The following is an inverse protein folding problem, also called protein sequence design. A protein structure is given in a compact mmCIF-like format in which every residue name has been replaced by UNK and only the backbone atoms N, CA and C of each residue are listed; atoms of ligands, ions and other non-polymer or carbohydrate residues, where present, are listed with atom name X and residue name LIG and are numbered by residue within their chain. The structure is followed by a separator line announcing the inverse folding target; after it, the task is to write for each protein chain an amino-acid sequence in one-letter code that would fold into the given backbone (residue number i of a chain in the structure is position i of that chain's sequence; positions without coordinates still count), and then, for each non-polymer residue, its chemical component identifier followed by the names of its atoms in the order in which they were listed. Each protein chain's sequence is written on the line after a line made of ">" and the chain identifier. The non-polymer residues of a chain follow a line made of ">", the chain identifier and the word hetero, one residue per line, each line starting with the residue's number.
data_IF_557431043187
#
_entry.id   IF_557431043187
#
_cell.length_a   1.000
_cell.length_b   1.000
_cell.length_c   1.000
_cell.angle_alpha   90.00
_cell.angle_beta   90.00
_cell.angle_gamma   90.00
#
_symmetry.space_group_name_H-M   'P 1'
#
loop_
_entity.id
_entity.type
_entity.pdbx_description
1 polymer ?
#
# COMPACT_ATOMS: atom_id res chain seq x y z
N UNK A 1 12.34 -24.18 -19.43
CA UNK A 1 11.95 -24.66 -18.55
C UNK A 1 12.36 -23.53 -17.75
N UNK A 2 11.63 -23.54 -16.40
CA UNK A 2 12.06 -21.74 -15.66
C UNK A 2 13.29 -22.08 -14.43
N UNK A 3 13.89 -21.36 -14.01
CA UNK A 3 14.88 -21.58 -13.19
C UNK A 3 14.28 -20.07 -11.74
N UNK A 4 14.20 -20.42 -10.93
CA UNK A 4 13.31 -19.47 -9.70
C UNK A 4 14.69 -19.21 -8.46
N UNK A 5 14.94 -18.06 -8.46
CA UNK A 5 16.19 -18.24 -6.97
C UNK A 5 15.03 -16.90 -5.88
N UNK A 6 15.28 -17.36 -4.97
CA UNK A 6 14.40 -16.65 -3.79
C UNK A 6 15.75 -16.47 -3.10
N UNK A 7 15.87 -14.68 -2.40
CA UNK A 7 16.35 -14.32 -1.97
C UNK A 7 15.95 -13.21 -0.61
N UNK A 8 16.46 -13.19 0.49
CA UNK A 8 15.75 -11.41 1.44
C UNK A 8 17.30 -10.23 0.99
N UNK A 9 16.22 -9.64 1.22
CA UNK A 9 17.35 -8.10 1.26
C UNK A 9 16.70 -7.01 2.45
N UNK A 10 17.62 -6.58 2.99
CA UNK A 10 17.48 -5.74 4.04
C UNK A 10 17.87 -4.19 3.67
N UNK A 11 16.99 -3.25 3.86
CA UNK A 11 17.01 -2.00 3.18
C UNK A 11 17.15 -0.62 4.15
N UNK A 12 18.46 -0.31 4.39
CA UNK A 12 18.40 0.97 5.84
C UNK A 12 17.11 1.84 5.53
N UNK A 13 16.38 2.85 6.55
CA UNK A 13 15.68 3.74 6.15
C UNK A 13 16.15 5.23 6.63
N UNK A 14 16.36 6.10 5.80
CA UNK A 14 16.93 7.42 6.32
C UNK A 14 16.78 8.23 7.26
N UNK A 15 15.38 7.82 8.08
CA UNK A 15 14.98 7.95 8.91
C UNK A 15 13.60 7.09 9.94
N UNK A 16 13.77 6.87 10.95
CA UNK A 16 12.69 5.91 12.00
C UNK A 16 11.40 6.25 11.05
N UNK A 17 10.69 5.09 10.77
CA UNK A 17 9.13 4.65 10.33
C UNK A 17 8.67 5.05 11.54
N UNK A 18 7.86 5.65 11.90
CA UNK A 18 6.99 5.66 12.99
C UNK A 18 5.38 5.16 12.91
N UNK A 19 4.73 4.44 13.72
CA UNK A 19 3.22 4.17 13.39
C UNK A 19 2.84 3.95 14.34
N UNK A 20 1.50 3.78 14.90
CA UNK A 20 0.78 3.24 16.12
C UNK A 20 1.68 2.38 16.87
N UNK A 21 1.72 1.01 15.80
CA UNK A 21 2.16 -0.41 16.66
C UNK A 21 3.55 -0.03 16.87
N UNK A 22 4.65 0.62 16.29
CA UNK A 22 5.84 0.86 16.47
C UNK A 22 6.31 1.13 15.63
N UNK A 23 7.66 1.37 15.83
CA UNK A 23 8.61 1.76 14.86
C UNK A 23 9.90 0.98 13.81
N UNK A 24 9.94 1.27 12.86
CA UNK A 24 10.69 0.74 11.78
C UNK A 24 12.27 1.23 11.49
N UNK A 25 13.48 0.82 10.98
CA UNK A 25 14.59 1.74 10.92
C UNK A 25 15.18 0.94 9.46
N UNK A 26 14.36 -0.09 9.30
CA UNK A 26 14.91 -1.22 7.92
C UNK A 26 13.73 -1.61 7.13
N UNK A 27 13.50 -1.74 5.67
CA UNK A 27 12.94 -2.54 4.98
C UNK A 27 13.22 -3.97 4.52
N UNK A 28 12.96 -4.71 5.02
CA UNK A 28 13.18 -6.19 4.72
C UNK A 28 12.46 -6.98 3.84
N UNK A 29 12.82 -7.03 2.64
CA UNK A 29 12.04 -7.57 1.84
C UNK A 29 12.81 -8.76 0.82
N UNK A 30 11.16 -10.04 0.43
CA UNK A 30 12.21 -11.01 -0.45
C UNK A 30 11.68 -10.47 -1.35
N UNK A 31 12.91 -11.20 -2.27
CA UNK A 31 12.72 -10.88 -3.27
C UNK A 31 13.04 -12.34 -4.96
N UNK A 32 12.32 -12.21 -5.77
CA UNK A 32 11.75 -13.56 -6.61
C UNK A 32 12.41 -13.42 -7.85
N UNK A 33 13.67 -13.89 -8.10
CA UNK A 33 13.70 -13.92 -9.97
C UNK A 33 13.85 -15.13 -10.55
N UNK A 34 12.45 -15.14 -11.35
CA UNK A 34 12.08 -15.98 -13.09
C UNK A 34 13.04 -16.21 -14.13
N UNK A 35 13.82 -17.06 -14.04
CA UNK A 35 14.27 -17.02 -15.38
C UNK A 35 13.87 -18.09 -16.28
N UNK A 36 13.05 -17.64 -17.72
CA UNK A 36 12.80 -18.64 -18.75
C UNK A 36 13.49 -18.08 -20.32
N UNK A 37 14.18 -19.30 -21.05
CA UNK A 37 14.52 -18.82 -22.18
C UNK A 37 15.56 -17.31 -22.10
N UNK A 38 15.87 -17.50 -21.13
CA UNK A 38 17.32 -16.20 -21.24
C UNK A 38 16.78 -14.64 -20.63
N UNK A 39 15.18 -14.77 -20.15
CA UNK A 39 14.50 -13.59 -19.88
C UNK A 39 14.51 -13.97 -18.49
N UNK A 40 14.66 -12.74 -17.32
CA UNK A 40 14.35 -13.13 -16.33
C UNK A 40 13.44 -12.28 -15.74
N UNK A 41 12.20 -12.39 -15.17
CA UNK A 41 11.06 -11.30 -14.38
C UNK A 41 11.32 -11.74 -13.15
N UNK A 42 11.56 -10.26 -12.29
CA UNK A 42 11.73 -10.11 -10.96
C UNK A 42 10.20 -9.83 -10.01
N UNK A 43 10.29 -9.97 -9.21
CA UNK A 43 9.08 -9.83 -7.99
C UNK A 43 9.73 -9.40 -6.46
N UNK A 44 9.30 -8.60 -5.98
CA UNK A 44 9.19 -8.46 -4.76
C UNK A 44 8.15 -8.19 -3.66
N UNK A 45 8.07 -8.96 -2.54
CA UNK A 45 7.18 -8.95 -1.35
C UNK A 45 7.98 -7.71 0.39
N UNK A 46 6.95 -7.79 0.98
CA UNK A 46 7.39 -7.00 2.45
C UNK A 46 6.52 -7.92 2.94
N UNK A 47 6.88 -9.20 3.90
CA UNK A 47 6.60 -9.72 5.02
C UNK A 47 5.79 -8.89 6.26
N UNK A 48 4.25 -9.59 6.60
CA UNK A 48 3.82 -8.24 7.59
C UNK A 48 3.73 -9.18 8.47
N UNK A 49 4.28 -9.03 9.63
CA UNK A 49 4.10 -9.70 10.57
C UNK A 49 2.65 -9.71 11.82
N UNK A 50 1.62 -8.29 11.24
CA UNK A 50 0.53 -8.15 11.51
C UNK A 50 -0.53 -9.60 10.95
N UNK A 51 -0.09 -9.87 10.09
CA UNK A 51 -0.84 -10.95 9.13
C UNK A 51 0.03 -12.73 9.30
N UNK A 52 0.91 -12.65 10.53
CA UNK A 52 1.52 -13.65 10.50
C UNK A 52 2.41 -14.21 10.02
N UNK A 53 3.16 -13.30 9.16
CA UNK A 53 4.22 -13.21 8.30
C UNK A 53 5.60 -13.13 8.17
N UNK A 54 6.82 -13.93 8.62
CA UNK A 54 7.86 -13.35 8.47
C UNK A 54 8.93 -13.65 7.27
N UNK A 55 10.06 -13.63 6.79
CA UNK A 55 10.88 -13.52 6.48
C UNK A 55 11.39 -15.54 5.86
N UNK A 56 11.40 -15.92 6.97
CA UNK A 56 11.33 -17.40 6.68
C UNK A 56 10.35 -18.13 6.16
N UNK A 57 8.96 -17.53 7.22
CA UNK A 57 7.84 -18.05 6.83
C UNK A 57 7.57 -17.40 5.14
N UNK A 58 7.33 -16.62 4.75
CA UNK A 58 7.35 -16.13 3.14
C UNK A 58 8.12 -17.10 2.37
N UNK A 59 9.55 -17.14 2.88
CA UNK A 59 10.97 -17.88 1.64
C UNK A 59 9.86 -19.37 1.72
N UNK A 60 9.68 -19.92 3.00
CA UNK A 60 9.41 -21.20 3.33
C UNK A 60 8.12 -21.52 2.17
N UNK A 61 6.92 -21.04 2.37
CA UNK A 61 5.76 -20.88 1.13
C UNK A 61 6.38 -20.58 0.07
N UNK A 62 7.06 -19.91 -0.48
CA UNK A 62 7.87 -19.64 -1.69
C UNK A 62 8.01 -20.96 -2.33
N UNK A 63 8.95 -21.56 -1.23
CA UNK A 63 9.89 -23.37 -1.76
C UNK A 63 8.92 -23.78 -2.24
N UNK A 64 7.90 -24.11 -1.64
CA UNK A 64 6.52 -25.51 -1.75
C UNK A 64 6.18 -25.30 -2.95
N UNK A 65 6.52 -24.51 -3.85
CA UNK A 65 5.85 -24.27 -5.60
C UNK A 65 6.96 -23.67 -5.98
N UNK A 66 8.25 -23.96 -5.84
CA UNK A 66 8.93 -23.94 -6.92
C UNK A 66 8.88 -25.17 -8.41
N UNK A 67 8.72 -26.29 -7.60
CA UNK A 67 8.53 -27.36 -8.84
C UNK A 67 7.70 -26.94 -10.04
N UNK A 68 6.53 -26.83 -9.40
CA UNK A 68 5.51 -26.16 -9.98
C UNK A 68 5.74 -25.31 -11.16
N UNK A 69 6.46 -24.05 -10.71
CA UNK A 69 6.81 -23.04 -11.45
C UNK A 69 7.95 -23.17 -12.57
N UNK A 70 9.39 -24.29 -12.03
CA UNK A 70 9.98 -24.21 -12.89
C UNK A 70 9.13 -25.91 -14.33
N UNK A 71 7.77 -26.33 -13.80
CA UNK A 71 7.49 -26.78 -14.62
C UNK A 71 6.04 -25.94 -15.53
N UNK A 72 6.25 -24.39 -15.43
CA UNK A 72 5.59 -23.74 -16.44
C UNK A 72 4.17 -22.96 -15.54
N UNK A 73 3.99 -23.55 -14.15
CA UNK A 73 2.55 -22.96 -13.64
C UNK A 73 2.64 -21.46 -13.97
N UNK A 74 1.19 -20.98 -14.80
CA UNK A 74 0.78 -19.68 -15.00
C UNK A 74 0.64 -18.77 -13.86
N UNK A 75 0.50 -17.55 -13.78
CA UNK A 75 0.07 -16.40 -12.78
C UNK A 75 -1.74 -17.17 -12.25
N UNK A 76 -2.62 -17.52 -13.41
CA UNK A 76 -3.67 -17.90 -12.79
C UNK A 76 -3.50 -19.62 -12.26
N UNK A 77 -2.65 -20.14 -12.11
CA UNK A 77 -2.15 -21.41 -11.21
C UNK A 77 -1.97 -21.05 -9.63
N UNK A 78 -0.69 -19.60 -10.20
CA UNK A 78 -0.45 -19.39 -9.10
C UNK A 78 -1.78 -18.85 -7.93
N UNK A 79 -2.88 -18.44 -8.40
CA UNK A 79 -4.06 -18.24 -7.52
C UNK A 79 -4.72 -19.21 -6.53
N UNK A 80 -4.23 -20.70 -6.96
CA UNK A 80 -5.24 -21.56 -6.67
C UNK A 80 -3.87 -22.63 -5.74
N UNK A 81 -2.31 -22.15 -6.09
CA UNK A 81 -1.50 -23.07 -5.65
C UNK A 81 -0.99 -22.39 -3.93
N UNK A 82 -1.31 -21.12 -3.95
CA UNK A 82 -0.87 -20.07 -2.29
C UNK A 82 -1.92 -19.34 -1.84
N UNK A 83 -2.07 -19.03 -0.53
CA UNK A 83 -3.19 -18.11 0.15
C UNK A 83 -2.89 -16.58 -0.43
N UNK A 84 -3.39 -15.85 -0.11
CA UNK A 84 -2.88 -14.32 -0.75
C UNK A 84 -2.28 -13.95 0.81
N UNK A 85 -1.07 -13.40 0.31
CA UNK A 85 -0.06 -13.03 1.14
C UNK A 85 1.20 -12.34 0.09
N UNK A 86 2.38 -11.84 1.07
CA UNK A 86 3.50 -11.50 0.47
C UNK A 86 4.04 -12.75 -0.36
N UNK A 87 4.52 -14.14 0.03
CA UNK A 87 4.86 -15.25 -1.07
C UNK A 87 4.45 -15.11 -2.30
N UNK A 88 2.67 -15.38 -2.20
CA UNK A 88 2.08 -15.06 -3.60
C UNK A 88 2.40 -13.55 -4.30
N UNK A 89 2.82 -12.75 -3.43
CA UNK A 89 2.43 -11.48 -4.13
C UNK A 89 3.88 -11.07 -5.01
N UNK A 90 5.32 -11.82 -4.24
CA UNK A 90 6.78 -11.71 -4.46
C UNK A 90 6.51 -12.81 -6.27
N UNK A 91 6.28 -13.82 -6.32
CA UNK A 91 5.80 -15.00 -7.58
C UNK A 91 4.82 -14.83 -8.71
N UNK A 92 3.77 -13.56 -8.36
CA UNK A 92 3.04 -13.41 -9.39
C UNK A 92 3.62 -11.79 -10.04
N UNK A 93 4.32 -10.92 -9.34
CA UNK A 93 5.12 -9.71 -9.60
C UNK A 93 5.86 -9.80 -10.68
N UNK A 94 6.79 -11.09 -10.30
CA UNK A 94 7.63 -11.99 -11.09
C UNK A 94 7.30 -12.80 -12.37
N UNK A 95 6.11 -13.08 -12.77
CA UNK A 95 5.52 -13.69 -13.80
C UNK A 95 4.90 -12.51 -14.23
N UNK A 96 4.45 -11.20 -13.71
CA UNK A 96 4.07 -10.06 -14.30
C UNK A 96 4.88 -9.73 -15.55
N UNK A 97 6.52 -9.37 -14.75
CA UNK A 97 7.68 -8.90 -14.88
C UNK A 97 8.25 -10.04 -16.05
N UNK A 98 8.18 -11.40 -15.97
CA UNK A 98 8.43 -12.54 -17.02
C UNK A 98 8.33 -12.03 -18.40
N UNK A 99 6.32 -11.92 -18.31
CA UNK A 99 5.65 -11.90 -19.37
C UNK A 99 5.52 -10.77 -19.86
N UNK A 100 5.80 -9.45 -19.58
CA UNK A 100 6.39 -8.29 -20.05
C UNK A 100 7.25 -8.18 -20.93
N UNK A 101 8.59 -8.75 -20.49
CA UNK A 101 10.24 -9.10 -20.97
C UNK A 101 9.75 -9.57 -21.92
N UNK A 102 8.96 -11.10 -22.02
CA UNK A 102 8.87 -11.98 -22.99
C UNK A 102 7.69 -11.28 -24.12
N UNK A 103 7.56 -11.03 -24.22
CA UNK A 103 6.54 -9.71 -25.20
C UNK A 103 7.23 -8.25 -25.85
N UNK A 104 8.01 -8.15 -24.95
CA UNK A 104 9.48 -7.23 -25.19
C UNK A 104 8.10 -5.32 -24.88
N UNK A 105 7.44 -5.48 -23.91
CA UNK A 105 6.85 -4.67 -23.09
C UNK A 105 6.61 -4.11 -21.98
N UNK A 106 6.62 -2.98 -21.66
CA UNK A 106 6.48 -2.41 -20.26
C UNK A 106 4.82 -2.89 -20.03
N UNK A 107 4.84 -3.54 -18.06
CA UNK A 107 3.98 -4.13 -17.38
C UNK A 107 2.40 -3.09 -18.01
N UNK A 108 2.60 -1.99 -18.20
CA UNK A 108 1.23 -1.10 -18.48
C UNK A 108 1.21 -1.29 -19.85
N UNK A 109 1.70 -1.51 -20.93
CA UNK A 109 1.60 -2.16 -22.07
C UNK A 109 1.16 -3.02 -22.50
N UNK A 110 1.61 -4.44 -21.53
CA UNK A 110 1.02 -5.67 -21.73
C UNK A 110 -0.56 -5.70 -20.84
N UNK A 111 -0.92 -4.36 -19.94
CA UNK A 111 -2.05 -4.51 -18.80
C UNK A 111 -2.90 -3.81 -20.12
N UNK A 112 -1.98 -3.26 -21.68
CA UNK A 112 -3.04 -1.78 -22.15
C UNK A 112 -3.57 -0.55 -21.21
N UNK A 113 -2.64 -0.39 -20.38
CA UNK A 113 -3.19 0.65 -19.53
C UNK A 113 -2.10 1.80 -19.49
N UNK A 114 -2.57 3.25 -20.22
CA UNK A 114 -1.95 3.68 -20.09
C UNK A 114 -1.69 4.67 -18.79
N UNK A 115 -0.60 5.13 -18.38
CA UNK A 115 -0.14 5.78 -17.18
C UNK A 115 0.27 7.14 -17.19
N UNK A 116 -0.19 8.03 -16.24
CA UNK A 116 0.15 9.75 -16.68
C UNK A 116 1.64 9.80 -16.44
N UNK A 117 2.28 11.36 -16.97
CA UNK A 117 3.57 11.43 -16.73
C UNK A 117 3.71 11.36 -15.15
N UNK A 118 3.03 11.93 -14.91
CA UNK A 118 3.61 11.83 -12.96
C UNK A 118 1.96 10.95 -12.12
N UNK A 119 2.85 10.20 -11.18
CA UNK A 119 1.34 10.03 -9.84
C UNK A 119 1.50 10.99 -8.73
N UNK A 120 0.47 11.47 -8.39
CA UNK A 120 0.45 11.95 -7.09
C UNK A 120 0.76 11.21 -5.95
N UNK A 121 1.32 10.90 -5.17
CA UNK A 121 1.43 9.98 -4.15
C UNK A 121 1.69 11.03 -2.79
N UNK A 122 1.03 10.09 -1.39
CA UNK A 122 0.69 10.66 -0.15
C UNK A 122 2.14 11.11 0.19
N UNK A 123 2.52 11.93 0.78
CA UNK A 123 3.61 12.10 1.54
C UNK A 123 3.36 11.94 3.41
N UNK A 124 3.66 10.82 3.73
CA UNK A 124 3.68 10.49 5.40
C UNK A 124 4.12 11.46 6.29
N UNK A 125 3.23 12.12 6.78
CA UNK A 125 3.85 12.76 8.47
C UNK A 125 3.87 12.08 9.63
N UNK A 126 4.48 11.44 9.90
CA UNK A 126 4.69 10.33 11.37
C UNK A 126 4.06 11.37 12.56
N UNK A 127 3.84 10.54 13.48
CA UNK A 127 3.32 10.69 14.49
C UNK A 127 4.33 11.42 15.47
N UNK A 128 3.59 12.89 15.94
CA UNK A 128 5.01 13.48 17.20
C UNK A 128 3.81 14.36 17.61
N UNK A 129 4.84 15.22 18.47
CA UNK A 129 3.83 16.66 18.56
C UNK A 129 3.38 17.45 17.77
N UNK A 130 1.69 18.21 18.30
CA UNK A 130 1.13 18.99 17.34
C UNK A 130 2.01 20.24 16.85
N UNK A 131 3.07 20.65 17.25
CA UNK A 131 3.96 21.53 16.71
C UNK A 131 4.87 20.41 15.31
N UNK A 132 5.39 19.63 15.97
CA UNK A 132 6.30 18.66 14.85
C UNK A 132 5.76 18.52 14.04
N UNK A 133 4.03 17.97 14.03
CA UNK A 133 3.39 17.35 12.79
C UNK A 133 3.26 18.74 11.82
N UNK A 134 2.78 20.11 12.06
CA UNK A 134 2.37 21.18 11.44
C UNK A 134 3.49 21.27 11.65
N UNK A 135 5.24 21.50 11.73
CA UNK A 135 6.19 21.44 10.94
C UNK A 135 6.41 20.86 9.69
N UNK A 136 6.39 19.78 10.24
CA UNK A 136 6.62 18.74 8.81
C UNK A 136 5.92 18.70 7.93
N UNK A 137 4.59 19.08 7.99
CA UNK A 137 3.49 18.70 6.72
C UNK A 137 4.07 20.47 6.06
N UNK A 138 4.37 21.25 6.92
CA UNK A 138 4.12 22.95 5.83
C UNK A 138 5.68 22.06 5.03
N UNK A 139 6.92 21.66 6.22
CA UNK A 139 8.09 21.48 4.92
C UNK A 139 7.83 21.08 3.88
N UNK A 140 6.85 19.76 3.91
CA UNK A 140 6.25 18.69 2.82
C UNK A 140 5.60 19.46 1.63
N UNK A 141 5.00 20.34 2.25
CA UNK A 141 3.78 21.25 1.21
C UNK A 141 4.89 22.23 0.58
N UNK A 142 5.55 22.62 1.23
CA UNK A 142 6.78 23.79 0.67
C UNK A 142 7.94 23.03 -0.77
N UNK A 143 8.28 22.09 -0.53
CA UNK A 143 8.90 20.67 -1.46
C UNK A 143 7.90 20.77 -2.16
N UNK A 144 6.77 20.30 -1.95
CA UNK A 144 5.59 20.05 -3.98
C UNK A 144 4.44 19.07 -3.31
N UNK A 145 4.67 18.37 -2.17
CA UNK A 145 3.81 17.58 -1.45
C UNK A 145 2.07 18.42 -1.38
N UNK A 146 1.39 17.60 -1.88
CA UNK A 146 -0.09 17.96 -2.24
C UNK A 146 -1.02 17.10 -1.21
N UNK A 147 -1.13 16.03 -1.39
CA UNK A 147 -1.80 15.02 -0.65
C UNK A 147 -0.59 14.44 0.66
N UNK A 148 -0.85 14.82 1.85
CA UNK A 148 -0.58 14.60 2.75
C UNK A 148 -1.65 13.21 3.71
N UNK A 149 -1.17 11.98 4.46
CA UNK A 149 -1.41 11.20 5.13
C UNK A 149 -0.75 11.38 6.53
N UNK A 150 -1.34 11.74 7.33
CA UNK A 150 -1.23 11.94 8.67
C UNK A 150 -1.30 10.85 9.19
N UNK A 151 -0.45 10.44 10.19
CA UNK A 151 -0.37 8.91 11.20
C UNK A 151 -1.10 9.54 12.17
N UNK A 152 -2.25 8.91 13.08
CA UNK A 152 -2.63 9.30 14.16
C UNK A 152 -2.59 8.15 15.50
N UNK A 153 -2.40 8.18 16.15
CA UNK A 153 -2.86 7.65 17.81
C UNK A 153 -3.95 7.94 18.30
N UNK A 154 -4.14 7.33 19.29
CA UNK A 154 -5.32 7.75 20.35
C UNK A 154 -5.29 9.03 20.67
N UNK A 155 -4.29 9.70 21.16
CA UNK A 155 -4.18 11.00 21.42
C UNK A 155 -3.78 12.45 20.81
N UNK A 156 -4.33 13.10 21.64
CA UNK A 156 -4.06 14.73 21.35
C UNK A 156 -4.73 14.89 19.89
N UNK A 157 -5.81 14.12 19.06
CA UNK A 157 -6.05 14.21 17.64
C UNK A 157 -7.03 15.32 17.24
N UNK A 158 -7.57 15.82 18.25
CA UNK A 158 -7.82 17.33 17.72
C UNK A 158 -6.64 18.67 17.91
N UNK A 159 -5.58 18.44 18.69
CA UNK A 159 -4.30 19.86 18.40
C UNK A 159 -3.75 19.06 17.44
N UNK A 160 -3.19 17.92 17.30
CA UNK A 160 -2.76 17.37 16.03
C UNK A 160 -3.15 18.14 14.52
N UNK A 161 -4.69 17.52 14.47
CA UNK A 161 -5.59 18.05 13.18
C UNK A 161 -5.07 19.60 13.06
N UNK A 162 -5.66 20.11 14.15
CA UNK A 162 -6.01 21.90 14.17
C UNK A 162 -4.71 22.62 13.77
N UNK A 163 -3.17 21.88 14.08
CA UNK A 163 -1.94 22.79 13.84
C UNK A 163 -1.93 21.93 12.49
N UNK A 164 -1.53 21.31 12.07
CA UNK A 164 -1.74 20.61 10.69
C UNK A 164 -2.24 21.50 9.99
N UNK A 165 -3.59 21.77 9.61
CA UNK A 165 -4.85 21.78 8.98
C UNK A 165 -4.52 23.60 9.12
N UNK A 166 -3.90 24.06 9.98
CA UNK A 166 -3.29 25.39 9.90
C UNK A 166 -2.19 26.19 9.21
N UNK A 167 -1.11 24.90 9.33
CA UNK A 167 -0.11 24.80 8.69
C UNK A 167 -0.09 24.62 7.23
N UNK A 168 -0.78 23.85 6.77
CA UNK A 168 -0.94 23.61 4.94
C UNK A 168 -2.65 23.55 5.15
N UNK A 169 -3.46 25.24 4.52
CA UNK A 169 -4.81 24.97 4.88
C UNK A 169 -4.88 24.14 3.21
N UNK A 170 -4.25 23.96 2.50
CA UNK A 170 -4.63 24.05 1.09
C UNK A 170 -4.43 22.38 0.42
N UNK A 171 -3.67 22.17 1.40
CA UNK A 171 -3.23 20.34 1.49
C UNK A 171 -4.25 19.49 1.31
N UNK A 172 -4.97 18.60 0.72
CA UNK A 172 -5.36 17.47 0.99
C UNK A 172 -4.64 16.41 2.03
N UNK A 173 -5.88 16.48 3.15
CA UNK A 173 -5.04 15.39 4.37
C UNK A 173 -6.00 14.10 3.88
N UNK A 174 -5.54 13.18 4.03
CA UNK A 174 -5.77 11.98 4.56
C UNK A 174 -5.54 11.58 5.98
N UNK A 175 -6.35 11.37 6.72
CA UNK A 175 -5.98 10.81 8.17
C UNK A 175 -5.81 9.14 7.84
N UNK A 176 -4.67 8.56 8.73
CA UNK A 176 -4.33 6.80 9.16
C UNK A 176 -4.38 6.77 10.44
N UNK A 177 -5.55 5.80 11.50
CA UNK A 177 -5.38 6.17 12.52
C UNK A 177 -4.48 4.13 12.75
N UNK A 178 -4.55 3.77 11.95
CA UNK A 178 -3.67 1.94 11.95
C UNK A 178 -3.94 1.34 12.85
N UNK A 179 -6.12 1.44 13.06
CA UNK A 179 -6.73 0.32 13.94
C UNK A 179 -6.48 0.60 15.63
N UNK A 180 -6.19 2.39 15.88
CA UNK A 180 -5.41 2.66 17.29
C UNK A 180 -7.07 3.06 18.06
N UNK A 181 -8.32 4.14 17.50
CA UNK A 181 -9.31 4.33 18.28
C UNK A 181 -10.00 3.09 18.43
N UNK A 182 -10.52 3.41 19.21
CA UNK A 182 -12.04 2.81 19.95
C UNK A 182 -13.40 3.07 19.10
N UNK A 183 -14.10 2.78 19.39
CA UNK A 183 -15.48 2.93 19.23
C UNK A 183 -15.95 4.34 19.93
N UNK A 184 -15.70 4.86 21.23
CA UNK A 184 -16.20 5.20 21.98
C UNK A 184 -15.42 7.00 21.14
N UNK A 185 -16.39 7.64 21.12
CA UNK A 185 -16.40 8.99 20.53
C UNK A 185 -15.78 9.24 18.69
N UNK A 186 -16.05 7.99 17.91
CA UNK A 186 -15.43 7.51 17.02
C UNK A 186 -16.16 8.75 15.90
N UNK A 187 -17.89 8.74 16.14
CA UNK A 187 -18.30 9.64 15.21
C UNK A 187 -18.23 11.15 15.58
N UNK A 188 -17.94 11.58 17.07
CA UNK A 188 -17.51 13.06 17.10
C UNK A 188 -16.15 13.44 16.19
N UNK A 189 -15.10 12.22 16.56
CA UNK A 189 -13.60 12.38 15.74
C UNK A 189 -13.83 12.58 14.16
N UNK A 190 -14.70 11.72 13.54
CA UNK A 190 -15.51 11.66 12.37
C UNK A 190 -15.71 13.08 11.62
N UNK A 191 -16.62 13.69 12.74
CA UNK A 191 -17.44 15.12 12.65
C UNK A 191 -16.28 16.02 12.72
N UNK A 192 -15.40 16.21 13.33
CA UNK A 192 -13.86 16.69 13.61
C UNK A 192 -13.06 17.06 12.49
N UNK A 193 -12.72 15.79 11.92
CA UNK A 193 -12.01 15.55 10.63
C UNK A 193 -12.70 15.91 9.60
N UNK A 194 -13.75 16.01 9.41
CA UNK A 194 -14.86 16.44 8.10
C UNK A 194 -14.67 18.11 8.49
N UNK A 195 -14.86 18.52 9.53
CA UNK A 195 -15.28 20.11 9.71
C UNK A 195 -13.84 20.51 9.14
N UNK A 196 -12.86 19.77 9.76
CA UNK A 196 -11.06 20.25 9.31
C UNK A 196 -11.02 20.23 7.52
N UNK A 197 -11.81 19.38 6.91
CA UNK A 197 -11.72 18.95 5.18
C UNK A 197 -10.38 18.33 5.16
N UNK A 198 -10.47 17.33 5.94
CA UNK A 198 -9.67 16.14 5.59
C UNK A 198 -10.89 15.36 4.93
N UNK A 199 -10.07 14.74 4.05
CA UNK A 199 -10.23 13.99 2.60
C UNK A 199 -10.93 12.56 3.01
N UNK A 200 -10.07 11.46 4.09
CA UNK A 200 -10.54 10.82 3.91
C UNK A 200 -10.33 9.64 5.20
N UNK A 201 -10.77 9.08 6.48
CA UNK A 201 -10.13 8.67 7.06
C UNK A 201 -9.81 6.64 6.96
N UNK A 202 -8.31 6.60 7.58
CA UNK A 202 -8.25 5.10 6.88
C UNK A 202 -8.18 4.21 8.04
N UNK A 203 -8.89 3.27 8.10
CA UNK A 203 -8.63 2.17 9.30
C UNK A 203 -8.93 2.59 10.86
N UNK A 204 -9.94 3.73 11.00
CA UNK A 204 -9.79 3.49 12.81
C UNK A 204 -9.72 2.45 13.54
N UNK A 205 -10.37 1.57 13.63
CA UNK A 205 -10.48 0.66 14.30
C UNK A 205 -10.26 -0.71 13.96
N UNK A 206 -9.66 -1.87 15.06
CA UNK A 206 -9.35 -3.15 14.58
C UNK A 206 -10.20 -3.74 13.90
N UNK A 207 -9.76 -4.41 12.50
CA UNK A 207 -10.18 -4.83 11.70
C UNK A 207 -11.38 -6.22 12.29
N UNK A 208 -10.80 -6.61 13.23
CA UNK A 208 -11.95 -7.49 13.78
C UNK A 208 -13.06 -6.84 14.57
N UNK A 209 -13.15 -5.61 15.07
CA UNK A 209 -13.75 -4.90 15.73
C UNK A 209 -14.52 -4.08 15.47
N UNK A 210 -14.42 -3.36 13.89
CA UNK A 210 -14.45 -2.27 12.89
C UNK A 210 -16.34 -2.25 12.90
N UNK A 211 -17.31 -3.36 13.32
CA UNK A 211 -18.57 -3.14 13.35
C UNK A 211 -19.13 -1.76 13.86
N UNK A 212 -18.38 -1.21 14.53
CA UNK A 212 -19.03 0.17 15.28
C UNK A 212 -19.38 0.95 14.25
N UNK A 213 -18.40 1.08 12.91
CA UNK A 213 -18.75 1.72 11.88
C UNK A 213 -20.09 2.12 11.05
N UNK A 214 -21.05 0.76 11.30
CA UNK A 214 -21.71 0.54 10.79
C UNK A 214 -23.36 1.93 11.80
N UNK A 215 -22.64 2.39 12.87
CA UNK A 215 -23.64 3.21 14.04
C UNK A 215 -23.81 4.32 13.72
N UNK A 216 -23.35 4.91 12.43
CA UNK A 216 -23.15 6.52 12.36
C UNK A 216 -23.45 6.48 11.08
N UNK A 217 -23.50 7.88 10.30
CA UNK A 217 -23.70 8.37 9.31
C UNK A 217 -22.10 8.94 8.97
N UNK A 218 -21.53 8.03 8.12
CA UNK A 218 -19.73 9.07 7.91
C UNK A 218 -19.94 10.14 7.40
N UNK A 219 -19.74 11.35 8.28
CA UNK A 219 -19.07 12.56 7.56
C UNK A 219 -17.79 12.92 6.83
N UNK A 220 -17.30 12.03 6.51
CA UNK A 220 -16.32 11.87 5.82
C UNK A 220 -15.80 10.41 5.00
N UNK A 221 -15.48 9.82 4.24
CA UNK A 221 -15.23 8.80 3.71
C UNK A 221 -14.28 7.87 4.68
N UNK A 222 -14.88 6.29 4.80
CA UNK A 222 -13.74 6.04 5.52
C UNK A 222 -13.45 4.47 4.50
N UNK A 223 -12.05 4.35 4.32
CA UNK A 223 -11.14 3.40 3.89
C UNK A 223 -10.84 2.33 4.70
N UNK A 224 -11.23 1.29 4.57
CA UNK A 224 -10.71 0.10 4.83
C UNK A 224 -9.07 -0.60 4.51
N UNK A 225 -7.89 -0.44 5.33
CA UNK A 225 -6.77 -1.10 5.05
C UNK A 225 -6.71 -2.60 5.30
N UNK A 226 -6.48 -2.84 6.94
CA UNK A 226 -6.50 -3.91 7.27
C UNK A 226 -7.63 -4.42 7.77
N UNK A 227 -8.48 -4.16 7.13
CA UNK A 227 -10.02 -4.77 6.19
C UNK A 227 -9.92 -5.79 5.17
N UNK A 228 -9.21 -4.84 4.44
CA UNK A 228 -9.09 -5.64 2.89
C UNK A 228 -8.24 -5.72 2.86
N UNK A 229 -8.47 -7.29 1.89
CA UNK A 229 -7.23 -8.03 1.74
C UNK A 229 -7.14 -8.37 0.04
N UNK A 230 -8.70 -9.18 -0.23
CA UNK A 230 -8.99 -9.74 -1.45
C UNK A 230 -9.84 -9.31 -1.67
N UNK A 231 -10.81 -9.54 -2.73
CA UNK A 231 -12.25 -9.48 -3.61
C UNK A 231 -13.30 -9.85 -2.55
N UNK A 232 -12.96 -11.35 -1.51
CA UNK A 232 -13.54 -12.33 -0.60
C UNK A 232 -14.10 -10.96 0.37
N UNK A 233 -13.05 -9.93 0.58
CA UNK A 233 -13.13 -9.10 1.73
C UNK A 233 -14.66 -7.92 1.48
N UNK A 234 -14.70 -7.81 0.54
CA UNK A 234 -15.58 -7.06 -0.03
C UNK A 234 -17.12 -6.74 0.74
N UNK A 235 -17.75 -8.14 0.42
CA UNK A 235 -19.14 -8.15 0.89
C UNK A 235 -19.42 -8.08 2.90
N UNK A 236 -18.16 -8.01 3.61
CA UNK A 236 -18.14 -7.45 4.69
C UNK A 236 -18.08 -5.89 4.83
N UNK A 237 -17.46 -5.26 4.35
CA UNK A 237 -16.90 -4.08 4.10
C UNK A 237 -17.88 -2.93 3.92
N UNK A 238 -19.16 -3.11 2.93
CA UNK A 238 -20.20 -2.13 2.00
C UNK A 238 -20.62 -1.64 3.08
N UNK A 239 -21.38 -1.98 4.38
CA UNK A 239 -21.85 -0.80 5.28
C UNK A 239 -20.81 0.01 6.15
N UNK A 240 -19.71 -0.24 6.25
CA UNK A 240 -18.58 -0.43 7.32
C UNK A 240 -17.57 0.94 5.98
N UNK A 241 -17.38 0.54 5.01
CA UNK A 241 -16.28 1.71 4.22
C UNK A 241 -16.32 1.85 2.73
N UNK A 242 -16.78 3.36 3.14
CA UNK A 242 -17.15 3.59 1.25
C UNK A 242 -15.07 4.02 0.01
N UNK A 243 -14.28 3.49 0.80
CA UNK A 243 -13.15 3.22 0.20
C UNK A 243 -12.19 1.86 0.51
N UNK A 244 -11.69 1.24 -0.29
CA UNK A 244 -10.66 0.14 -0.03
C UNK A 244 -8.92 0.59 -0.25
N UNK A 245 -8.11 0.12 0.82
CA UNK A 245 -6.51 0.48 0.76
C UNK A 245 -5.77 -0.66 0.20
N UNK A 246 -6.05 -0.57 -1.20
CA UNK A 246 -5.63 -2.21 -2.25
C UNK A 246 -3.94 -2.00 -2.29
N UNK A 247 -2.85 -3.48 -1.63
CA UNK A 247 -1.79 -3.56 -1.37
C UNK A 247 -1.35 -4.78 -2.09
N UNK A 248 -0.42 -4.72 -2.74
CA UNK A 248 -0.35 -5.61 -3.13
C UNK A 248 0.07 -6.96 -2.54
N UNK A 249 1.29 -7.16 -1.44
CA UNK A 249 1.01 -7.96 -0.38
C UNK A 249 0.09 -8.04 0.24
N UNK A 250 -0.88 -7.55 0.65
CA UNK A 250 -2.48 -8.10 0.89
C UNK A 250 -3.16 -9.03 -0.10
N UNK A 251 -3.14 -8.54 -1.41
CA UNK A 251 -4.14 -9.32 -2.02
C UNK A 251 -2.90 -10.23 -2.73
N UNK A 252 -1.84 -10.62 -2.96
CA UNK A 252 -0.71 -11.65 -2.73
C UNK A 252 -0.72 -11.38 -4.16
N UNK A 253 -0.62 -10.42 -5.07
CA UNK A 253 -0.17 -10.10 -6.30
C UNK A 253 -0.58 -8.83 -6.91
N UNK A 254 -0.35 -8.74 -8.02
CA UNK A 254 -1.17 -7.87 -8.92
C UNK A 254 -2.92 -8.61 -9.53
N UNK A 255 -2.23 -9.75 -9.65
CA UNK A 255 -3.31 -10.03 -10.36
C UNK A 255 -4.90 -9.95 -9.54
N UNK A 256 -4.75 -10.52 -8.29
CA UNK A 256 -5.88 -10.74 -7.55
C UNK A 256 -5.77 -8.79 -6.97
N UNK A 257 -5.14 -7.88 -7.34
CA UNK A 257 -4.95 -6.57 -7.25
C UNK A 257 -5.78 -5.73 -8.01
N UNK A 258 -6.29 -6.25 -9.74
CA UNK A 258 -6.77 -5.92 -10.72
C UNK A 258 -7.96 -6.17 -10.35
N UNK A 259 -8.34 -7.37 -10.11
CA UNK A 259 -10.11 -7.94 -9.97
C UNK A 259 -10.26 -7.21 -8.37
N UNK A 260 -9.96 -7.01 -7.62
CA UNK A 260 -10.01 -6.30 -6.32
C UNK A 260 -10.43 -5.19 -6.51
N UNK A 261 -9.69 -4.34 -7.79
CA UNK A 261 -10.10 -3.06 -8.11
C UNK A 261 -11.46 -2.57 -8.68
N UNK A 262 -11.34 -3.91 -9.83
CA UNK A 262 -12.55 -3.89 -10.75
C UNK A 262 -13.97 -3.99 -9.53
N UNK A 263 -13.96 -5.04 -8.70
CA UNK A 263 -15.07 -5.59 -8.25
C UNK A 263 -15.09 -4.51 -6.90
N UNK A 264 -14.64 -3.69 -6.57
CA UNK A 264 -14.90 -2.28 -5.75
C UNK A 264 -15.55 -1.63 -5.86
N UNK A 265 -15.68 -1.20 -7.37
CA UNK A 265 -15.39 0.30 -8.65
C UNK A 265 -17.44 -0.75 -8.89
N UNK A 266 -17.37 -1.46 -8.96
CA UNK A 266 -18.46 -2.19 -9.52
C UNK A 266 -19.65 -2.08 -8.38
N UNK A 267 -18.69 -2.37 -7.11
CA UNK A 267 -19.45 -2.16 -5.66
C UNK A 267 -20.09 -0.94 -4.91
N UNK A 268 -19.04 0.49 -6.02
CA UNK A 268 -19.58 1.41 -5.57
C UNK A 268 -18.11 2.04 -4.52
N UNK A 269 -17.17 1.26 -3.98
CA UNK A 269 -15.86 1.66 -3.64
C UNK A 269 -14.99 2.42 -4.42
N UNK A 270 -14.60 3.71 -3.49
CA UNK A 270 -13.20 4.36 -3.99
C UNK A 270 -12.23 3.40 -4.07
N UNK A 271 -11.39 3.84 -4.88
CA UNK A 271 -9.97 2.67 -4.53
C UNK A 271 -8.70 4.01 -3.93
N UNK A 272 -8.07 3.29 -3.09
CA UNK A 272 -6.69 3.69 -2.67
C UNK A 272 -6.01 2.58 -3.09
N UNK A 273 -5.01 3.27 -3.34
CA UNK A 273 -3.64 2.24 -3.68
C UNK A 273 -2.37 2.77 -2.56
N UNK A 274 -2.10 1.59 -2.21
CA UNK A 274 -1.18 1.83 -0.94
C UNK A 274 0.22 0.95 -1.07
N UNK A 275 1.13 0.97 -0.59
CA UNK A 275 2.27 0.24 0.11
C UNK A 275 2.49 -0.31 1.04
N UNK A 276 3.39 -1.22 1.49
CA UNK A 276 4.31 -1.21 2.34
C UNK A 276 6.01 -0.73 2.05
N UNK A 277 6.76 -0.59 3.26
CA UNK A 277 7.63 0.03 2.65
C UNK A 277 8.53 -1.32 1.94
N UNK A 278 8.73 -0.76 1.17
CA UNK A 278 9.51 -1.41 0.02
C UNK A 278 10.57 -0.64 -1.11
N UNK A 279 10.91 -1.27 -1.92
CA UNK A 279 11.85 -0.97 -3.05
C UNK A 279 11.24 -0.04 -4.03
N UNK A 280 11.23 0.31 -5.36
CA UNK A 280 10.94 0.38 -6.58
C UNK A 280 10.63 -0.36 -7.11
N UNK A 281 11.21 -1.85 -7.01
CA UNK A 281 10.66 -2.79 -7.53
C UNK A 281 8.75 -3.26 -6.96
N UNK A 282 8.57 -3.02 -6.27
CA UNK A 282 7.30 -3.37 -5.72
C UNK A 282 5.95 -2.17 -6.08
N UNK A 283 6.53 -0.67 -5.82
CA UNK A 283 5.68 0.64 -6.43
C UNK A 283 5.47 0.03 -7.95
N UNK A 284 6.50 -0.28 -8.92
CA UNK A 284 6.27 -0.42 -10.53
C UNK A 284 6.00 -1.41 -10.99
N UNK A 285 5.51 -2.47 -9.60
CA UNK A 285 4.44 -3.62 -9.82
C UNK A 285 2.66 -3.07 -9.62
N UNK A 286 2.61 -2.33 -9.17
CA UNK A 286 1.63 -1.80 -8.38
C UNK A 286 1.25 -0.49 -9.20
N UNK A 287 2.17 0.45 -9.91
CA UNK A 287 1.66 1.12 -11.23
C UNK A 287 0.91 1.30 -11.52
N UNK A 288 -0.05 0.15 -12.34
CA UNK A 288 -0.73 0.13 -13.73
C UNK A 288 -1.93 0.51 -12.67
N UNK A 289 -2.32 0.17 -11.46
CA UNK A 289 -3.38 0.32 -10.76
C UNK A 289 -3.78 1.90 -10.20
N UNK A 290 -2.88 2.75 -10.37
CA UNK A 290 -2.49 3.90 -9.71
C UNK A 290 -4.19 4.71 -10.80
N UNK A 291 -4.25 4.29 -12.30
CA UNK A 291 -5.26 5.27 -12.89
C UNK A 291 -6.51 4.99 -12.68
N UNK A 292 -6.60 3.74 -11.64
CA UNK A 292 -8.13 3.38 -10.92
C UNK A 292 -8.29 4.36 -9.14
N UNK A 293 -6.77 4.27 -9.12
CA UNK A 293 -7.03 4.81 -7.43
C UNK A 293 -7.31 6.50 -7.20
N UNK A 294 -8.40 7.14 -6.36
CA UNK A 294 -8.57 8.25 -5.85
C UNK A 294 -7.22 8.65 -4.98
N UNK A 295 -6.50 8.25 -4.07
CA UNK A 295 -5.63 8.44 -3.79
C UNK A 295 -4.67 6.93 -3.85
N UNK A 296 -3.20 7.89 -3.74
CA UNK A 296 -1.73 6.51 -4.09
C UNK A 296 -1.03 7.21 -2.99
N UNK A 297 -0.79 5.76 -2.25
CA UNK A 297 -0.28 6.21 -1.19
C UNK A 297 1.48 5.33 -1.27
N UNK A 298 2.42 5.57 -2.04
CA UNK A 298 3.72 5.06 -2.85
C UNK A 298 4.86 5.54 -2.50
N UNK A 299 4.62 6.18 -1.08
CA UNK A 299 6.15 6.82 -0.93
C UNK A 299 7.34 5.96 -0.48
N UNK A 300 6.82 4.57 -0.21
CA UNK A 300 8.03 3.89 0.50
C UNK A 300 9.42 3.55 -0.10
N UNK A 301 9.80 3.25 -1.37
CA UNK A 301 11.12 3.49 -1.88
C UNK A 301 11.76 5.25 -1.30
N UNK A 302 10.96 5.94 -1.26
CA UNK A 302 11.23 7.35 -0.21
C UNK A 302 11.89 7.28 1.06
N UNK A 303 11.77 6.45 1.74
CA UNK A 303 11.61 5.92 3.50
C UNK A 303 12.92 5.46 3.15
N UNK A 304 13.64 4.62 2.05
CA UNK A 304 14.72 3.95 2.31
C UNK A 304 16.24 4.92 2.05
N UNK A 305 17.12 4.67 2.81
CA UNK A 305 19.04 5.69 2.70
C UNK A 305 18.81 5.60 1.22
N UNK A 306 19.03 4.17 0.37
CA UNK A 306 19.24 4.19 -0.74
C UNK A 306 17.95 3.06 -1.48
N UNK A 307 17.97 3.30 -2.64
CA UNK A 307 17.03 2.50 -3.70
C UNK A 307 17.53 1.27 -4.24
N UNK A 308 17.09 0.45 -5.24
CA UNK A 308 17.63 -0.55 -6.12
C UNK A 308 18.35 0.60 -7.68
N UNK A 309 18.69 -0.49 -8.47
CA UNK A 309 19.30 0.79 -9.61
C UNK A 309 18.77 0.06 -11.22
N UNK A 310 17.69 0.47 -11.98
CA UNK A 310 17.46 1.74 -11.66
C UNK A 310 16.30 1.69 -10.39
N UNK A 311 16.00 2.72 -10.05
CA UNK A 311 15.11 3.38 -9.05
C UNK A 311 13.74 4.23 -9.58
N UNK A 312 12.75 4.57 -9.78
CA UNK A 312 11.60 5.13 -10.15
C UNK A 312 11.92 6.80 -9.48
N UNK A 313 11.75 7.79 -10.50
CA UNK A 313 12.48 8.75 -10.33
C UNK A 313 11.14 9.31 -9.28
N UNK A 314 11.43 9.83 -7.91
CA UNK A 314 10.68 11.13 -7.21
C UNK A 314 10.89 11.94 -6.74
N UNK A 315 10.14 12.72 -6.54
CA UNK A 315 9.64 13.85 -6.15
C UNK A 315 9.11 14.10 -4.80
N UNK A 316 9.53 14.79 -4.09
CA UNK A 316 8.22 15.04 -2.81
C UNK A 316 6.45 15.22 -3.13
N UNK A 317 5.80 14.45 -3.10
CA UNK A 317 4.32 13.67 -3.02
C UNK A 317 3.89 13.27 -4.65
N UNK A 318 5.35 13.09 -5.55
CA UNK A 318 4.73 12.37 -7.35
C UNK A 318 5.83 11.14 -7.33
N UNK A 319 5.42 10.44 -8.18
CA UNK A 319 6.56 9.84 -9.52
C UNK A 319 6.62 10.22 -10.41
N UNK A 320 7.53 10.13 -11.19
CA UNK A 320 7.42 10.77 -12.29
C UNK A 320 8.15 9.25 -13.21
N UNK A 321 7.28 9.38 -14.46
CA UNK A 321 7.05 7.89 -14.71
C UNK A 321 7.51 7.91 -16.66
#
# INVERSE_FOLDING_TARGET
>A
MRSVKVYQESWPLHSPFVISRGTRNEAVVVVVEIEQDGVKGAGECTPYPRYGESVESVMAQIMTVVEPLEAGASRESLQTLLPAGAARNALDCALWDLEARRAGKPLSGLLSVTLPEFVLTAQTVSIGTPEQMASSAAVLWDKGARLLKIKLDDRLITERMVAIRAAVPNATLIVDANESWSADGLAARCQLLADLGVAMLEQPLPAAEDSQLENFIHPLPICADESCHTRASLAGLARRYEMVNIKLDKTGGLTEALLLSEAAREQGFEVMLGCMLCTSRAISAALPLSVQARFADLDGPTWLAVDVEPALNFSTGAIHL
#
